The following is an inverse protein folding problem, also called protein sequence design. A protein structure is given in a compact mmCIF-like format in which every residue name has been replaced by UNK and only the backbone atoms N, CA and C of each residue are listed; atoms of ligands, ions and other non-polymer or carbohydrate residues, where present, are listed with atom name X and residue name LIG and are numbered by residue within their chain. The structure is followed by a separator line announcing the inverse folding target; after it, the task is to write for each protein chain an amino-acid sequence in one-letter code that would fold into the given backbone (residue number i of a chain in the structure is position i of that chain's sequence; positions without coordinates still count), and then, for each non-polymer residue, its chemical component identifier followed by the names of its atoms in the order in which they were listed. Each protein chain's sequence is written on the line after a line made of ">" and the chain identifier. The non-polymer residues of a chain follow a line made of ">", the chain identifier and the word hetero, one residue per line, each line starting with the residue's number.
data_IF_056662458258
#
_entry.id   IF_056662458258
#
_cell.length_a   1.000
_cell.length_b   1.000
_cell.length_c   1.000
_cell.angle_alpha   90.00
_cell.angle_beta   90.00
_cell.angle_gamma   90.00
#
_symmetry.space_group_name_H-M   'P 1'
#
loop_
_entity.id
_entity.type
_entity.pdbx_description
1 polymer ?
#
# COMPACT_ATOMS: atom_id res chain seq x y z
N UNK A 1 43.84 -6.31 62.66
CA UNK A 1 43.89 -5.34 61.50
C UNK A 1 44.21 -6.24 60.69
N UNK A 2 45.14 -7.15 60.17
CA UNK A 2 45.71 -7.49 59.40
C UNK A 2 44.32 -8.61 58.11
N UNK A 3 44.02 -8.92 59.85
CA UNK A 3 42.80 -10.15 59.09
C UNK A 3 41.79 -9.87 58.48
N UNK A 4 41.13 -7.95 59.07
CA UNK A 4 40.04 -7.65 58.39
C UNK A 4 40.56 -7.08 56.59
N UNK A 5 40.95 -6.60 56.62
CA UNK A 5 41.85 -6.44 55.01
C UNK A 5 42.18 -7.19 54.14
N UNK A 6 42.54 -8.99 54.20
CA UNK A 6 42.62 -10.19 53.91
C UNK A 6 40.67 -10.26 53.24
N UNK A 7 40.08 -10.06 54.34
CA UNK A 7 39.10 -10.71 54.00
C UNK A 7 38.31 -9.44 52.95
N UNK A 8 38.67 -8.21 52.88
CA UNK A 8 38.05 -7.16 52.06
C UNK A 8 38.99 -7.65 50.62
N UNK A 9 39.73 -8.30 50.82
CA UNK A 9 40.40 -7.94 49.48
C UNK A 9 39.78 -8.97 48.58
N UNK A 10 39.53 -10.57 49.44
CA UNK A 10 38.98 -11.70 48.79
C UNK A 10 37.49 -11.05 48.56
N UNK A 11 36.63 -10.37 49.02
CA UNK A 11 35.60 -9.93 48.58
C UNK A 11 35.58 -8.72 47.23
N UNK A 12 36.45 -8.55 47.61
CA UNK A 12 36.89 -7.76 45.72
C UNK A 12 37.06 -8.31 44.50
N UNK A 13 37.99 -9.28 44.78
CA UNK A 13 38.05 -10.26 43.74
C UNK A 13 37.01 -11.11 43.60
N UNK A 14 36.50 -11.18 44.25
CA UNK A 14 35.01 -12.27 44.30
C UNK A 14 34.57 -11.18 43.36
N UNK A 15 33.89 -10.55 43.73
CA UNK A 15 32.99 -8.94 42.91
C UNK A 15 33.15 -9.06 41.74
N UNK A 16 34.69 -8.71 41.59
CA UNK A 16 35.14 -8.97 40.08
C UNK A 16 35.46 -9.99 39.06
N UNK A 17 35.47 -11.27 39.98
CA UNK A 17 35.32 -12.17 39.32
C UNK A 17 33.72 -12.34 38.46
N UNK A 18 32.98 -12.27 39.58
CA UNK A 18 31.06 -12.71 39.27
C UNK A 18 30.95 -11.42 38.28
N UNK A 19 31.48 -10.40 37.94
CA UNK A 19 31.02 -9.53 37.13
C UNK A 19 31.66 -9.61 35.89
N UNK A 20 32.77 -10.06 36.07
CA UNK A 20 33.86 -10.60 34.38
C UNK A 20 33.18 -11.78 33.77
N UNK A 21 32.67 -12.60 34.90
CA UNK A 21 32.23 -14.29 34.24
C UNK A 21 30.98 -14.36 33.69
N UNK A 22 30.00 -13.19 34.40
CA UNK A 22 28.87 -12.91 33.60
C UNK A 22 28.84 -12.34 32.62
N UNK A 23 29.58 -11.17 32.52
CA UNK A 23 29.83 -10.72 31.10
C UNK A 23 30.65 -11.13 29.79
N UNK A 24 31.98 -11.57 30.08
CA UNK A 24 32.89 -12.67 29.07
C UNK A 24 32.86 -14.15 29.20
N UNK A 25 32.96 -15.10 30.53
CA UNK A 25 33.31 -16.23 30.15
C UNK A 25 31.59 -16.50 29.85
N UNK A 26 30.49 -16.53 30.54
CA UNK A 26 29.36 -16.83 30.21
C UNK A 26 28.50 -16.99 29.09
N UNK A 27 28.86 -15.73 28.39
CA UNK A 27 28.36 -15.98 26.54
C UNK A 27 29.34 -16.58 25.56
N UNK A 28 30.66 -16.63 26.02
CA UNK A 28 31.48 -17.49 25.50
C UNK A 28 31.15 -18.82 25.15
N UNK A 29 30.79 -19.44 26.42
CA UNK A 29 30.29 -21.13 27.00
C UNK A 29 29.19 -20.77 26.21
N UNK A 30 28.48 -20.28 26.04
CA UNK A 30 26.76 -20.73 25.72
C UNK A 30 27.09 -20.73 24.38
N UNK A 31 28.14 -19.94 23.67
CA UNK A 31 28.36 -20.35 22.02
C UNK A 31 28.84 -21.38 21.63
N UNK A 32 29.36 -22.46 22.46
CA UNK A 32 29.65 -24.15 22.09
C UNK A 32 28.77 -24.59 22.22
N UNK A 33 28.59 -25.88 21.55
CA UNK A 33 27.27 -27.24 21.87
C UNK A 33 26.89 -27.81 22.79
N UNK A 34 28.45 -28.10 23.63
CA UNK A 34 28.58 -28.85 24.73
C UNK A 34 28.38 -28.48 25.91
N UNK A 35 28.09 -26.49 26.25
CA UNK A 35 27.68 -26.07 27.28
C UNK A 35 26.39 -25.63 27.03
N UNK A 36 25.36 -26.07 25.77
CA UNK A 36 23.73 -25.50 26.39
C UNK A 36 22.74 -26.55 26.99
N UNK A 37 23.53 -27.88 27.31
CA UNK A 37 23.04 -28.38 28.53
C UNK A 37 23.09 -27.88 29.58
N UNK A 38 23.33 -26.80 30.29
CA UNK A 38 23.38 -26.28 31.63
C UNK A 38 22.59 -25.23 31.48
N UNK A 39 21.48 -24.98 32.68
CA UNK A 39 20.31 -24.24 32.51
C UNK A 39 20.73 -22.76 33.02
N UNK A 40 22.04 -22.54 33.52
CA UNK A 40 22.54 -21.65 33.77
C UNK A 40 23.18 -21.07 32.75
N UNK A 41 23.93 -21.82 31.72
CA UNK A 41 24.50 -20.89 30.76
C UNK A 41 23.50 -20.24 29.83
N UNK A 42 22.25 -21.05 29.66
CA UNK A 42 21.05 -20.66 28.54
C UNK A 42 20.70 -19.24 28.89
N UNK A 43 20.46 -19.22 29.83
CA UNK A 43 19.77 -18.28 30.47
C UNK A 43 20.46 -16.91 30.19
N UNK A 44 21.88 -16.71 29.87
CA UNK A 44 22.70 -15.73 29.68
C UNK A 44 22.84 -15.97 28.08
N UNK A 45 22.22 -16.68 26.86
CA UNK A 45 22.58 -16.58 25.70
C UNK A 45 21.04 -16.28 25.08
N UNK A 46 20.14 -16.12 25.92
CA UNK A 46 18.52 -15.87 25.82
C UNK A 46 18.42 -13.90 25.66
N UNK A 47 19.10 -13.65 25.01
CA UNK A 47 19.29 -12.03 25.12
C UNK A 47 19.81 -11.93 23.26
N UNK A 48 19.42 -12.67 22.58
CA UNK A 48 19.68 -12.42 21.10
C UNK A 48 17.63 -12.70 20.88
N UNK A 49 17.77 -11.07 21.33
CA UNK A 49 16.49 -10.82 20.16
C UNK A 49 15.95 -11.04 18.58
N UNK A 50 16.02 -12.00 18.02
CA UNK A 50 15.76 -12.32 16.89
C UNK A 50 14.17 -11.39 16.48
N UNK A 51 14.82 -10.21 15.75
CA UNK A 51 14.17 -9.41 15.45
C UNK A 51 13.40 -9.96 13.99
N UNK A 52 12.76 -11.04 14.09
CA UNK A 52 11.75 -11.21 12.86
C UNK A 52 10.62 -9.93 12.60
N UNK A 53 11.34 -8.89 11.64
CA UNK A 53 10.79 -7.87 11.13
C UNK A 53 9.58 -8.54 10.47
N UNK A 54 8.27 -9.14 10.96
CA UNK A 54 7.44 -9.63 10.30
C UNK A 54 6.79 -7.64 10.04
N UNK A 55 7.24 -7.32 8.92
CA UNK A 55 5.79 -6.30 8.26
C UNK A 55 4.78 -6.51 8.47
N UNK A 56 3.86 -6.22 9.51
CA UNK A 56 2.69 -6.19 9.88
C UNK A 56 1.93 -4.73 9.53
N UNK A 57 1.98 -5.15 7.92
CA UNK A 57 1.32 -3.88 7.42
C UNK A 57 -0.19 -3.63 8.66
N UNK A 58 0.06 -3.01 9.54
CA UNK A 58 -1.55 -2.87 9.91
C UNK A 58 -1.85 -1.57 8.99
N UNK A 59 -2.44 -2.05 7.66
CA UNK A 59 -3.59 -1.06 6.37
C UNK A 59 -4.55 -0.75 8.03
N UNK A 60 -4.30 0.94 8.51
CA UNK A 60 -5.39 1.20 9.10
C UNK A 60 -6.43 1.41 8.00
N UNK A 61 -7.82 1.64 8.19
CA UNK A 61 -8.34 0.97 6.58
C UNK A 61 -8.36 2.86 5.92
N UNK A 62 -8.58 3.87 6.89
CA UNK A 62 -8.25 5.02 6.40
C UNK A 62 -7.25 4.81 5.21
N UNK A 63 -5.76 4.44 5.54
CA UNK A 63 -4.83 4.47 4.47
C UNK A 63 -5.05 3.12 3.34
N UNK A 64 -5.73 1.95 3.12
CA UNK A 64 -5.97 1.17 2.39
C UNK A 64 -6.98 2.00 1.38
N UNK A 65 -8.15 2.68 2.10
CA UNK A 65 -8.99 3.49 1.03
C UNK A 65 -8.38 5.04 0.19
N UNK A 66 -7.08 5.45 1.15
CA UNK A 66 -6.64 6.59 0.41
C UNK A 66 -5.72 6.13 -0.88
N UNK A 67 -5.03 4.76 -0.89
CA UNK A 67 -4.67 4.23 -1.60
C UNK A 67 -5.01 4.00 -2.92
N UNK A 68 -6.25 3.58 -2.27
CA UNK A 68 -7.37 3.17 -3.14
C UNK A 68 -7.70 4.20 -4.51
N UNK A 69 -7.88 4.97 -3.68
CA UNK A 69 -8.71 6.68 -4.34
C UNK A 69 -7.55 6.95 -4.75
N UNK A 70 -6.17 7.02 -4.68
CA UNK A 70 -5.51 8.22 -5.14
C UNK A 70 -4.68 7.48 -6.52
N UNK A 71 -5.13 5.65 -6.45
CA UNK A 71 -5.04 4.84 -7.68
C UNK A 71 -6.20 5.29 -8.79
N UNK A 72 -7.06 5.24 -8.29
CA UNK A 72 -8.73 5.03 -9.17
C UNK A 72 -8.72 6.58 -9.85
N UNK A 73 -8.97 7.46 -9.18
CA UNK A 73 -8.97 8.91 -9.84
C UNK A 73 -8.55 9.57 -10.72
N UNK A 74 -7.44 9.23 -11.04
CA UNK A 74 -6.50 9.67 -11.77
C UNK A 74 -7.60 8.88 -13.37
N UNK A 75 -8.02 7.58 -13.26
CA UNK A 75 -8.98 6.88 -14.15
C UNK A 75 -10.21 7.75 -14.54
N UNK A 76 -11.04 8.62 -14.14
CA UNK A 76 -12.02 9.32 -13.85
C UNK A 76 -12.16 10.61 -14.69
N UNK A 77 -12.73 10.57 -15.52
CA UNK A 77 -13.04 11.67 -16.57
C UNK A 77 -14.11 12.67 -16.38
N UNK A 78 -14.37 13.40 -16.46
CA UNK A 78 -15.55 14.19 -16.39
C UNK A 78 -16.23 14.55 -17.99
N UNK A 79 -17.10 14.27 -18.25
CA UNK A 79 -18.34 14.31 -19.28
C UNK A 79 -18.86 15.21 -19.38
N UNK A 80 -19.06 16.38 -20.18
CA UNK A 80 -20.23 17.49 -20.65
C UNK A 80 -20.70 17.60 -21.95
N UNK A 81 -22.33 17.94 -21.84
CA UNK A 81 -22.67 17.32 -23.38
C UNK A 81 -22.93 18.60 -23.66
N UNK A 82 -23.14 19.57 -24.29
CA UNK A 82 -23.15 21.01 -25.06
C UNK A 82 -24.34 21.14 -26.38
N UNK A 83 -25.13 22.06 -26.12
CA UNK A 83 -26.13 21.86 -27.46
C UNK A 83 -26.83 23.51 -27.09
N UNK A 84 -26.62 24.24 -28.37
CA UNK A 84 -26.27 26.20 -28.31
C UNK A 84 -25.48 26.88 -27.42
N UNK A 85 -24.23 26.08 -27.10
CA UNK A 85 -23.44 26.97 -26.04
C UNK A 85 -24.01 26.51 -24.58
N UNK A 86 -25.19 26.29 -24.03
CA UNK A 86 -25.40 25.34 -22.97
C UNK A 86 -25.49 24.22 -22.65
N UNK A 87 -24.91 24.07 -21.48
CA UNK A 87 -24.82 22.14 -20.53
C UNK A 87 -25.97 21.70 -20.87
N UNK A 88 -26.22 20.62 -21.53
CA UNK A 88 -27.41 19.59 -21.64
C UNK A 88 -26.91 18.38 -20.39
N UNK A 89 -25.75 18.35 -20.22
CA UNK A 89 -25.62 16.75 -19.77
C UNK A 89 -24.33 17.23 -18.57
N UNK A 90 -24.21 16.43 -17.67
CA UNK A 90 -22.42 16.69 -16.61
C UNK A 90 -22.58 14.99 -16.27
N UNK A 91 -21.48 14.68 -16.39
CA UNK A 91 -21.22 13.16 -15.83
C UNK A 91 -20.18 12.75 -15.60
N UNK A 92 -19.66 11.60 -15.45
CA UNK A 92 -18.16 10.58 -15.43
C UNK A 92 -18.00 9.46 -16.10
N UNK A 93 -17.16 9.74 -16.56
CA UNK A 93 -16.64 8.37 -17.59
C UNK A 93 -15.47 8.03 -16.88
N UNK A 94 -15.34 6.68 -17.47
CA UNK A 94 -13.44 6.23 -17.52
C UNK A 94 -12.63 6.06 -18.23
N UNK A 95 -11.60 6.22 -18.37
CA UNK A 95 -10.32 6.12 -20.03
C UNK A 95 -10.35 4.63 -19.54
N UNK A 96 -10.35 3.70 -20.58
CA UNK A 96 -10.25 2.25 -20.78
C UNK A 96 -9.45 1.80 -21.47
N UNK A 97 -8.11 2.67 -22.32
CA UNK A 97 -7.22 2.81 -23.70
C UNK A 97 -6.38 4.59 -23.21
N UNK A 98 -4.82 4.50 -23.27
CA UNK A 98 -4.51 5.10 -23.00
C UNK A 98 -4.32 6.45 -24.34
N UNK A 99 -4.82 6.01 -25.37
CA UNK A 99 -4.82 6.44 -26.90
C UNK A 99 -6.35 7.23 -26.36
N UNK A 100 -6.89 7.08 -25.87
CA UNK A 100 -8.42 7.77 -25.83
C UNK A 100 -9.67 7.33 -25.84
N UNK A 101 -9.62 5.95 -25.24
CA UNK A 101 -11.01 5.19 -25.47
C UNK A 101 -11.71 5.47 -24.09
N UNK A 102 -13.30 5.66 -23.93
CA UNK A 102 -13.94 6.20 -22.82
C UNK A 102 -14.88 5.80 -22.36
N UNK A 103 -15.00 5.20 -21.64
CA UNK A 103 -16.47 4.41 -21.48
C UNK A 103 -17.21 5.43 -20.52
N UNK A 104 -18.85 5.10 -20.70
CA UNK A 104 -19.57 5.75 -19.95
C UNK A 104 -20.91 5.50 -19.76
N UNK A 105 -22.00 5.81 -19.28
CA UNK A 105 -23.06 5.52 -19.41
C UNK A 105 -23.94 6.30 -20.44
N UNK A 106 -24.49 5.33 -21.25
CA UNK A 106 -25.49 6.03 -22.38
C UNK A 106 -26.74 6.98 -21.79
N UNK A 107 -27.48 6.98 -20.67
CA UNK A 107 -28.44 8.57 -20.46
C UNK A 107 -27.77 9.81 -20.84
N UNK A 108 -26.01 9.67 -20.82
CA UNK A 108 -25.17 10.82 -20.96
C UNK A 108 -25.32 11.55 -22.92
N UNK A 109 -25.41 10.80 -23.25
CA UNK A 109 -25.38 10.68 -24.86
C UNK A 109 -26.44 10.41 -25.91
N UNK A 110 -27.78 10.00 -25.59
CA UNK A 110 -28.63 9.92 -26.16
C UNK A 110 -29.28 11.05 -27.23
N UNK A 111 -28.54 12.21 -26.88
CA UNK A 111 -29.39 13.28 -27.88
C UNK A 111 -28.71 13.82 -28.62
N UNK A 112 -29.03 13.85 -30.36
CA UNK A 112 -28.97 13.92 -31.41
C UNK A 112 -28.09 15.56 -31.70
N UNK A 113 -26.99 16.22 -32.14
CA UNK A 113 -26.67 17.13 -32.35
C UNK A 113 -26.12 17.87 -30.84
N UNK A 114 -25.62 17.29 -30.47
CA UNK A 114 -24.72 17.43 -28.71
C UNK A 114 -23.59 17.22 -28.90
N UNK A 115 -22.45 18.32 -28.49
CA UNK A 115 -20.87 18.23 -28.49
C UNK A 115 -20.60 17.84 -27.47
N UNK A 116 -19.74 16.57 -27.31
CA UNK A 116 -19.47 16.33 -26.27
C UNK A 116 -17.96 16.59 -25.87
N UNK A 117 -17.66 17.00 -24.61
CA UNK A 117 -16.19 17.28 -24.06
C UNK A 117 -15.81 16.66 -22.96
N UNK A 118 -14.54 15.85 -22.73
CA UNK A 118 -14.33 15.30 -21.75
C UNK A 118 -12.96 16.60 -21.19
N UNK A 119 -13.03 15.82 -19.81
CA UNK A 119 -12.71 17.07 -18.99
C UNK A 119 -11.75 15.72 -18.08
N UNK A 120 -10.04 15.72 -18.52
CA UNK A 120 -9.15 15.12 -17.15
C UNK A 120 -7.84 16.49 -17.34
N UNK A 121 -7.45 16.36 -15.94
CA UNK A 121 -6.45 17.29 -15.46
C UNK A 121 -6.56 18.17 -15.87
N UNK A 122 -7.48 18.93 -15.69
CA UNK A 122 -8.30 20.48 -15.53
C UNK A 122 -8.34 20.55 -17.54
N UNK A 123 -8.19 19.68 -18.43
CA UNK A 123 -7.93 20.41 -19.75
C UNK A 123 -9.19 19.70 -20.28
N UNK A 124 -9.98 20.21 -21.20
CA UNK A 124 -10.93 19.98 -22.14
C UNK A 124 -10.86 19.79 -23.54
N UNK A 125 -11.31 18.40 -23.86
CA UNK A 125 -10.98 18.02 -25.38
C UNK A 125 -12.40 17.39 -25.80
N UNK A 126 -12.34 17.54 -27.30
CA UNK A 126 -14.13 16.89 -27.63
C UNK A 126 -13.83 15.42 -27.63
N UNK A 127 -14.53 14.73 -27.71
CA UNK A 127 -15.12 13.86 -27.62
C UNK A 127 -15.99 13.15 -28.93
N UNK A 128 -15.68 12.06 -29.27
CA UNK A 128 -16.70 11.56 -30.47
C UNK A 128 -17.27 10.70 -29.79
N UNK A 129 -18.76 10.37 -30.29
CA UNK A 129 -19.20 8.73 -29.84
C UNK A 129 -19.17 7.52 -31.01
N UNK A 130 -18.67 6.93 -30.30
CA UNK A 130 -18.24 5.37 -31.17
C UNK A 130 -19.21 4.42 -31.50
N UNK A 131 -19.00 4.04 -30.20
CA UNK A 131 -20.70 3.09 -29.92
C UNK A 131 -21.89 3.64 -28.92
N UNK A 132 -23.00 3.31 -28.53
CA UNK A 132 -23.62 2.92 -27.72
C UNK A 132 -24.41 1.88 -27.85
N UNK A 133 -24.76 1.33 -26.71
CA UNK A 133 -25.23 -0.07 -26.12
C UNK A 133 -26.05 -0.19 -25.29
N UNK A 134 -28.36 0.51 -25.90
CA UNK A 134 -28.82 0.48 -25.15
C UNK A 134 -29.55 -0.57 -24.21
N UNK A 135 -29.25 -1.69 -24.42
CA UNK A 135 -29.73 -2.69 -23.33
C UNK A 135 -28.28 -2.94 -22.28
N UNK A 136 -27.06 -2.25 -22.04
CA UNK A 136 -26.58 -2.51 -21.01
C UNK A 136 -26.21 -0.94 -20.39
N UNK A 137 -27.14 -0.01 -21.38
CA UNK A 137 -27.10 1.14 -21.38
C UNK A 137 -25.49 2.15 -20.77
N UNK A 138 -24.48 1.28 -21.86
CA UNK A 138 -23.20 1.80 -22.13
C UNK A 138 -22.86 2.66 -23.22
N UNK A 139 -21.74 3.81 -23.43
CA UNK A 139 -21.48 3.95 -24.76
C UNK A 139 -19.48 4.49 -24.56
N UNK A 140 -18.93 4.23 -25.78
CA UNK A 140 -17.70 4.54 -25.98
C UNK A 140 -17.81 5.90 -26.32
N UNK A 141 -16.73 6.51 -26.17
CA UNK A 141 -16.33 7.68 -26.42
C UNK A 141 -14.83 7.80 -27.23
N UNK A 142 -14.71 8.68 -27.87
CA UNK A 142 -12.91 8.28 -28.29
C UNK A 142 -12.83 9.86 -28.44
N UNK A 143 -10.70 10.37 -27.58
CA UNK A 143 -10.74 11.87 -27.59
C UNK A 143 -9.74 11.50 -28.29
N UNK A 144 -8.86 12.48 -29.13
CA UNK A 144 -7.51 12.73 -29.21
C UNK A 144 -6.76 13.46 -28.18
N UNK A 145 -6.51 12.20 -27.35
CA UNK A 145 -5.39 12.43 -26.29
C UNK A 145 -5.02 11.26 -26.12
N UNK A 146 -3.07 11.25 -25.73
CA UNK A 146 -2.34 10.52 -25.44
C UNK A 146 -1.56 10.55 -23.97
N UNK A 147 -1.48 9.15 -23.55
CA UNK A 147 -0.89 8.99 -21.90
C UNK A 147 -2.61 9.29 -21.38
N UNK A 148 -3.58 8.64 -21.53
CA UNK A 148 -4.23 8.83 -20.91
C UNK A 148 -4.10 7.46 -19.55
N UNK A 149 -4.28 8.02 -18.05
CA UNK A 149 -4.03 6.79 -16.93
C UNK A 149 -5.07 5.89 -17.24
N UNK A 150 -5.01 4.57 -17.47
CA UNK A 150 -5.66 3.54 -17.62
C UNK A 150 -5.15 2.80 -16.23
N UNK A 151 -6.22 1.88 -16.30
CA UNK A 151 -5.85 0.33 -16.08
C UNK A 151 -6.51 -0.80 -15.95
N UNK A 152 -6.27 -1.89 -15.49
CA UNK A 152 -6.70 -2.96 -16.08
C UNK A 152 -8.09 -3.23 -15.57
N UNK A 153 -9.21 -4.25 -16.07
CA UNK A 153 -10.66 -4.60 -15.44
C UNK A 153 -9.69 -5.40 -14.20
N UNK A 154 -11.04 -5.25 -13.00
CA UNK A 154 -10.52 -6.95 -11.76
C UNK A 154 -11.23 -7.70 -13.11
N UNK A 155 -11.11 -9.04 -11.66
CA UNK A 155 -11.58 -10.41 -12.14
C UNK A 155 -13.26 -10.30 -12.02
N UNK A 156 -14.00 -11.20 -13.24
CA UNK A 156 -15.29 -10.56 -12.79
C UNK A 156 -16.12 -11.05 -11.35
N UNK A 157 -15.66 -12.21 -11.52
CA UNK A 157 -16.58 -12.67 -9.69
C UNK A 157 -15.34 -11.57 -8.71
N UNK A 158 -16.05 -11.19 -8.03
CA UNK A 158 -15.75 -10.53 -6.90
C UNK A 158 -14.63 -11.50 -5.58
N UNK A 159 -13.74 -11.77 -5.22
CA UNK A 159 -13.05 -12.51 -4.37
C UNK A 159 -13.96 -12.66 -3.20
N UNK A 160 -14.17 -13.92 -3.21
CA UNK A 160 -15.24 -14.27 -1.45
C UNK A 160 -14.44 -14.41 -0.41
N UNK A 161 -14.85 -12.92 0.36
CA UNK A 161 -14.03 -13.16 1.81
C UNK A 161 -14.44 -14.25 2.82
N UNK A 162 -13.65 -15.27 3.16
CA UNK A 162 -14.32 -16.10 4.05
C UNK A 162 -14.11 -15.50 5.25
#
# INVERSE_FOLDING_TARGET
>A
MRFLFKLIFILIIGALGGILGTRLLLPYLASKPYFERFELIRQSAGGTTIINKQEQVVIRENEAFEKAVNKVSPLVVGIRSQKGGKTVFEGSGIAITADGLILTLNPSLAVSGQQYYVFYNGDKVSAEVKEKDLETNLALLKVEASNLPVTTFGPEEMPVWG
#
